data_IF_742737455262
#
_entry.id   IF_742737455262
#
_cell.length_a   1.000
_cell.length_b   1.000
_cell.length_c   1.000
_cell.angle_alpha   90.00
_cell.angle_beta   90.00
_cell.angle_gamma   90.00
#
_symmetry.space_group_name_H-M   'P 1'
#
loop_
_entity.id
_entity.type
_entity.pdbx_description
1 polymer ?
#
# COMPACT_ATOMS: atom_id res chain seq x y z
N UNK A 1 52.67 -24.64 13.08
CA UNK A 1 51.12 -23.60 13.09
C UNK A 1 50.59 -24.44 14.85
N UNK A 2 50.18 -23.86 15.54
CA UNK A 2 49.31 -24.18 17.12
C UNK A 2 48.66 -24.86 17.16
N UNK A 3 48.12 -25.97 17.53
CA UNK A 3 46.64 -26.77 17.68
C UNK A 3 45.51 -25.59 18.31
N UNK A 4 46.05 -24.51 18.94
CA UNK A 4 45.05 -23.77 19.83
C UNK A 4 44.51 -22.89 18.56
N UNK A 5 44.92 -22.54 17.38
CA UNK A 5 44.50 -21.85 16.13
C UNK A 5 43.58 -22.12 15.18
N UNK A 6 43.54 -23.81 15.62
CA UNK A 6 42.75 -24.51 14.71
C UNK A 6 41.37 -24.79 15.20
N UNK A 7 42.12 -24.89 16.61
CA UNK A 7 40.07 -24.47 17.77
C UNK A 7 39.63 -23.86 17.37
N UNK A 8 39.97 -22.52 17.52
CA UNK A 8 39.58 -21.09 17.36
C UNK A 8 39.04 -21.14 16.03
N UNK A 9 39.33 -20.85 14.77
CA UNK A 9 38.71 -21.17 13.30
C UNK A 9 37.70 -21.88 13.57
N UNK A 10 37.67 -23.28 14.33
CA UNK A 10 36.44 -24.45 14.39
C UNK A 10 35.29 -23.68 14.87
N UNK A 11 35.57 -22.63 15.86
CA UNK A 11 34.82 -22.17 16.99
C UNK A 11 34.12 -21.07 16.45
N UNK A 12 34.48 -20.47 15.27
CA UNK A 12 34.41 -19.23 14.68
C UNK A 12 33.60 -19.34 13.38
N UNK A 13 33.56 -21.02 12.78
CA UNK A 13 33.07 -21.15 11.60
C UNK A 13 31.65 -21.97 12.54
N UNK A 14 31.38 -22.50 13.69
CA UNK A 14 29.93 -23.00 14.29
C UNK A 14 28.93 -22.09 14.70
N UNK A 15 29.09 -20.76 14.19
CA UNK A 15 28.49 -19.32 15.05
C UNK A 15 28.31 -18.51 13.97
N UNK A 16 28.24 -18.81 12.40
CA UNK A 16 27.82 -18.46 11.94
C UNK A 16 26.23 -18.55 11.31
N UNK A 17 25.10 -17.68 12.08
CA UNK A 17 23.63 -17.88 11.62
C UNK A 17 23.44 -18.05 10.13
N UNK A 18 22.78 -18.79 10.00
CA UNK A 18 22.05 -18.85 8.49
C UNK A 18 22.01 -17.23 8.08
N UNK A 19 22.47 -16.81 7.00
CA UNK A 19 22.13 -15.47 6.36
C UNK A 19 20.92 -15.89 6.03
N UNK A 20 20.25 -14.97 6.69
CA UNK A 20 18.79 -14.95 6.26
C UNK A 20 17.95 -14.59 4.52
N UNK A 21 18.28 -15.48 3.99
CA UNK A 21 17.54 -14.90 2.20
C UNK A 21 17.12 -13.28 2.56
N UNK A 22 17.97 -12.57 1.79
CA UNK A 22 17.32 -11.34 1.36
C UNK A 22 16.25 -11.14 0.29
N UNK A 23 15.35 -10.58 0.73
CA UNK A 23 14.25 -10.45 -0.61
C UNK A 23 14.81 -9.17 -1.56
N UNK A 24 15.16 -9.63 -3.02
CA UNK A 24 15.95 -9.07 -4.17
C UNK A 24 14.55 -7.37 -3.59
N UNK A 25 15.30 -6.26 -4.33
CA UNK A 25 14.39 -4.93 -4.26
C UNK A 25 13.69 -5.47 -5.25
N UNK A 26 12.31 -4.86 -5.59
CA UNK A 26 11.17 -5.00 -6.57
C UNK A 26 10.74 -3.69 -7.40
N UNK A 27 11.26 -3.04 -8.07
CA UNK A 27 11.18 -1.61 -8.57
C UNK A 27 9.57 -1.30 -8.66
N UNK A 28 8.34 -2.15 -8.92
CA UNK A 28 7.24 -2.15 -9.75
C UNK A 28 6.62 -3.50 -9.26
N UNK A 29 6.32 -3.11 -7.70
CA UNK A 29 5.80 -4.91 -6.81
C UNK A 29 4.44 -5.18 -7.21
N UNK A 30 4.05 -4.49 -7.94
CA UNK A 30 2.47 -4.85 -8.43
C UNK A 30 2.07 -4.62 -9.66
N UNK A 31 3.20 -4.82 -10.76
CA UNK A 31 2.64 -5.05 -12.09
C UNK A 31 1.83 -5.54 -12.69
N UNK A 32 1.71 -6.29 -13.10
CA UNK A 32 0.78 -7.62 -13.83
C UNK A 32 -0.60 -7.52 -12.79
N UNK A 33 -1.22 -7.14 -11.93
CA UNK A 33 -2.17 -6.93 -11.29
C UNK A 33 -3.39 -6.04 -11.69
N UNK A 34 -4.22 -6.59 -11.83
CA UNK A 34 -5.68 -5.48 -12.14
C UNK A 34 -5.46 -4.78 -10.79
N UNK A 35 -5.43 -3.69 -11.21
CA UNK A 35 -6.10 -2.09 -9.89
C UNK A 35 -4.28 -2.07 -9.59
N UNK A 36 -3.39 -2.43 -10.40
CA UNK A 36 -2.28 -1.99 -10.01
C UNK A 36 -2.19 -0.47 -9.17
N UNK A 37 -2.05 0.55 -10.68
CA UNK A 37 -2.68 1.69 -10.35
C UNK A 37 -3.55 2.27 -8.86
N UNK A 38 -4.13 1.71 -8.53
CA UNK A 38 -5.12 1.73 -7.32
C UNK A 38 -4.22 1.19 -6.10
N UNK A 39 -3.75 0.26 -6.05
CA UNK A 39 -2.68 -0.85 -5.09
C UNK A 39 -1.46 0.57 -4.79
N UNK A 40 -1.08 1.24 -5.87
CA UNK A 40 0.33 2.10 -6.30
C UNK A 40 -0.47 3.48 -4.75
N UNK A 41 -1.74 3.93 -5.67
CA UNK A 41 -2.34 5.16 -4.35
C UNK A 41 -2.37 4.61 -3.07
N UNK A 42 -3.12 3.61 -2.82
CA UNK A 42 -3.21 2.82 -1.38
C UNK A 42 -2.15 2.91 -0.72
N UNK A 43 -0.70 2.64 -1.63
CA UNK A 43 0.72 2.42 -0.66
C UNK A 43 1.41 3.76 -0.42
N UNK A 44 1.03 5.21 -1.26
CA UNK A 44 1.78 6.05 -1.10
C UNK A 44 1.46 7.30 -1.28
N UNK A 45 -0.13 7.16 -1.60
CA UNK A 45 -0.71 8.44 -2.04
C UNK A 45 -2.19 8.71 -0.97
N UNK A 46 -2.90 7.71 -1.11
CA UNK A 46 -4.16 7.97 0.15
C UNK A 46 -4.14 7.88 1.23
N UNK A 47 -4.12 8.69 2.15
CA UNK A 47 -4.30 8.47 3.52
C UNK A 47 -4.93 7.57 4.13
N UNK A 48 -6.46 7.43 3.50
CA UNK A 48 -7.44 6.61 3.75
C UNK A 48 -8.50 6.08 3.01
N UNK A 49 -8.25 4.82 3.09
CA UNK A 49 -9.15 3.73 1.42
C UNK A 49 -9.14 2.95 2.20
N UNK A 50 -10.13 2.02 1.40
CA UNK A 50 -10.05 0.44 1.06
C UNK A 50 -10.35 -0.17 -0.65
N UNK A 51 -10.20 -1.16 -0.43
CA UNK A 51 -10.20 -1.72 -1.95
C UNK A 51 -10.54 -3.86 -1.81
N UNK A 52 -11.59 -3.92 -1.74
CA UNK A 52 -11.86 -5.52 -1.91
C UNK A 52 -11.24 -6.22 -3.12
N UNK A 53 -10.61 -6.81 -2.46
CA UNK A 53 -9.88 -7.83 -3.77
C UNK A 53 -10.26 -9.33 -3.80
N UNK A 54 -10.87 -10.19 -4.49
CA UNK A 54 -10.38 -11.66 -4.83
C UNK A 54 -9.33 -12.81 -4.82
N UNK A 55 -9.47 -13.51 -3.59
CA UNK A 55 -8.00 -14.42 -3.77
C UNK A 55 -8.73 -15.79 -4.93
N UNK A 56 -7.87 -16.16 -5.64
CA UNK A 56 -7.56 -17.23 -6.24
C UNK A 56 -8.29 -18.29 -6.07
N UNK A 57 -8.81 -19.27 -6.81
CA UNK A 57 -8.98 -20.71 -6.07
C UNK A 57 -8.35 -21.53 -5.49
N UNK A 58 -6.69 -21.32 -5.67
CA UNK A 58 -5.94 -22.07 -4.48
C UNK A 58 -6.27 -21.66 -3.19
N UNK A 59 -6.18 -19.95 -3.01
CA UNK A 59 -6.63 -19.44 -1.91
C UNK A 59 -7.83 -19.77 -1.31
N UNK A 60 -8.65 -20.30 -1.77
CA UNK A 60 -9.96 -20.14 -1.32
C UNK A 60 -10.76 -19.86 -1.70
N UNK A 61 -10.54 -18.79 -2.91
CA UNK A 61 -11.98 -18.23 -3.75
C UNK A 61 -12.89 -16.75 -3.14
N UNK A 62 -12.54 -16.37 -1.92
CA UNK A 62 -13.22 -15.54 -1.24
C UNK A 62 -12.81 -14.18 -1.23
N UNK A 63 -13.57 -13.18 -0.80
CA UNK A 63 -13.02 -11.97 -1.23
C UNK A 63 -12.54 -11.66 0.84
N UNK A 64 -11.38 -10.92 0.51
CA UNK A 64 -11.26 -9.52 1.33
C UNK A 64 -10.09 -8.46 1.28
N UNK A 65 -10.35 -7.50 2.11
CA UNK A 65 -10.26 -6.09 2.09
C UNK A 65 -9.09 -5.25 2.51
N UNK A 66 -8.51 -5.25 1.38
CA UNK A 66 -6.85 -4.11 1.48
C UNK A 66 -7.56 -2.93 2.27
N UNK A 67 -6.49 -1.87 2.90
CA UNK A 67 -6.95 -0.79 3.56
C UNK A 67 -5.84 -0.41 3.74
N UNK A 68 -5.89 1.52 3.47
CA UNK A 68 -4.24 1.52 3.44
C UNK A 68 -3.35 1.40 4.78
N UNK A 69 -4.01 1.64 5.85
CA UNK A 69 -4.04 1.46 7.69
C UNK A 69 -4.43 1.02 8.45
N UNK A 70 -3.96 0.23 9.27
CA UNK A 70 -4.78 -0.08 10.46
C UNK A 70 -3.97 0.30 11.63
N UNK A 71 -4.89 -0.11 12.87
CA UNK A 71 -4.82 0.64 14.45
C UNK A 71 -2.78 0.11 14.46
N UNK A 72 -2.45 1.25 15.56
CA UNK A 72 -0.98 0.63 15.78
C UNK A 72 -0.18 0.57 14.59
N UNK A 73 -0.34 0.42 13.21
CA UNK A 73 0.56 0.03 12.49
C UNK A 73 0.52 -1.64 12.02
N UNK A 74 -0.94 -2.00 12.82
CA UNK A 74 -1.02 -3.69 12.05
C UNK A 74 -0.78 -3.88 10.76
N UNK A 75 -0.47 -4.97 10.53
CA UNK A 75 -0.10 -5.33 9.14
C UNK A 75 -2.01 -6.31 8.88
N UNK A 76 -2.43 -6.54 9.68
CA UNK A 76 -3.52 -7.20 9.38
C UNK A 76 -4.47 -7.35 10.47
N UNK A 77 -5.76 -7.36 10.71
CA UNK A 77 -6.67 -7.67 11.55
C UNK A 77 -8.08 -8.25 10.60
N UNK A 78 -8.22 -9.34 11.46
CA UNK A 78 -9.82 -10.31 11.23
C UNK A 78 -10.76 -10.01 12.03
N UNK A 79 -11.70 -8.79 11.87
CA UNK A 79 -12.62 -8.40 12.80
C UNK A 79 -13.53 -9.52 13.32
N UNK A 80 -14.56 -8.85 14.34
CA UNK A 80 -15.58 -9.88 15.46
C UNK A 80 -16.16 -10.65 14.18
N UNK A 81 -16.62 -9.47 13.08
CA UNK A 81 -17.43 -10.82 12.51
C UNK A 81 -17.21 -10.98 11.32
N UNK A 82 -15.46 -11.57 11.04
CA UNK A 82 -14.67 -12.41 10.39
C UNK A 82 -14.30 -12.05 9.37
N UNK A 83 -14.29 -10.81 8.79
CA UNK A 83 -13.87 -10.02 7.54
C UNK A 83 -12.21 -9.65 7.70
N UNK A 84 -11.63 -9.82 6.80
CA UNK A 84 -10.23 -9.80 7.02
C UNK A 84 -9.59 -8.37 6.62
N UNK A 85 -8.60 -7.68 7.20
CA UNK A 85 -8.23 -6.72 6.51
C UNK A 85 -6.73 -6.40 6.94
N UNK A 86 -6.25 -6.11 5.67
CA UNK A 86 -5.21 -6.12 5.27
C UNK A 86 -3.92 -5.08 4.79
N UNK A 87 -3.41 -4.37 6.03
CA UNK A 87 -2.83 -3.14 5.49
C UNK A 87 -1.72 -3.04 4.64
N UNK A 88 -2.27 -1.71 3.33
CA UNK A 88 -0.98 -1.37 2.62
C UNK A 88 0.31 -0.75 2.76
N UNK A 89 -0.13 -0.10 4.43
CA UNK A 89 1.32 1.15 4.64
C UNK A 89 1.51 0.54 6.09
N UNK A 90 2.37 -0.42 6.17
CA UNK A 90 2.81 -1.12 7.67
C UNK A 90 4.33 -0.34 7.55
N UNK A 91 5.07 -0.52 9.04
CA UNK A 91 6.63 -0.09 9.28
C UNK A 91 7.52 -1.13 8.76
N UNK A 92 7.50 -2.05 8.25
CA UNK A 92 7.97 -3.18 7.61
C UNK A 92 8.11 -3.52 6.53
N UNK A 93 9.18 -3.19 5.67
CA UNK A 93 9.70 -3.42 4.14
C UNK A 93 10.69 -4.19 3.75
N UNK A 94 10.59 -5.36 3.26
CA UNK A 94 11.55 -6.29 2.52
C UNK A 94 12.24 -5.76 1.39
N UNK A 95 11.88 -5.31 1.26
CA UNK A 95 12.19 -4.38 -0.82
C UNK A 95 10.94 -4.95 -1.50
N UNK A 96 10.38 -6.07 -1.26
CA UNK A 96 9.22 -6.45 -2.12
C UNK A 96 7.21 -6.27 -1.31
N UNK A 97 6.86 -5.04 -1.75
CA UNK A 97 6.07 -4.63 -0.87
C UNK A 97 4.95 -5.82 -1.62
N UNK A 98 4.46 -6.29 -2.69
CA UNK A 98 3.80 -7.05 -3.22
C UNK A 98 3.80 -8.04 -1.96
N UNK A 99 5.25 -9.00 -1.83
CA UNK A 99 5.46 -10.06 -0.89
C UNK A 99 5.32 -9.67 0.30
N UNK A 100 5.45 -8.38 0.78
CA UNK A 100 5.20 -8.21 2.45
C UNK A 100 3.69 -7.97 2.84
N UNK A 101 2.69 -7.56 1.59
CA UNK A 101 1.27 -7.61 1.89
C UNK A 101 0.83 -9.02 1.20
N UNK A 102 1.31 -9.78 0.53
CA UNK A 102 1.12 -11.38 0.63
C UNK A 102 0.95 -12.16 1.94
N UNK A 103 2.58 -11.69 2.36
CA UNK A 103 2.78 -12.65 3.74
C UNK A 103 1.75 -12.27 4.79
N UNK A 104 1.32 -11.00 4.97
CA UNK A 104 0.34 -10.68 6.37
C UNK A 104 -1.36 -11.07 5.83
N UNK A 105 -1.35 -11.02 4.62
CA UNK A 105 -2.25 -11.55 3.84
C UNK A 105 -3.00 -13.40 4.46
N UNK A 106 -1.54 -13.63 3.94
CA UNK A 106 -1.56 -15.22 4.49
C UNK A 106 -1.70 -15.59 5.62
N UNK A 107 -1.53 -14.75 6.47
CA UNK A 107 -1.24 -15.29 8.12
C UNK A 107 -2.43 -14.71 8.26
N UNK A 108 -3.00 -13.39 8.10
CA UNK A 108 -4.42 -13.34 8.91
C UNK A 108 -5.72 -14.06 8.35
N UNK A 109 -5.23 -15.06 6.87
CA UNK A 109 -6.22 -15.82 7.02
C UNK A 109 -6.47 -17.08 8.17
N UNK A 110 -5.33 -17.36 8.36
CA UNK A 110 -5.13 -18.19 9.68
C UNK A 110 -5.75 -17.46 11.08
N UNK A 111 -6.20 -16.13 11.40
CA UNK A 111 -6.11 -15.37 12.55
C UNK A 111 -7.72 -15.88 13.18
N UNK A 112 -7.56 -15.94 14.40
CA UNK A 112 -9.03 -15.69 14.83
C UNK A 112 -9.71 -14.61 14.87
N UNK A 113 -11.20 -14.52 15.07
CA UNK A 113 -11.55 -13.32 14.92
C UNK A 113 -11.53 -12.92 16.07
N UNK A 114 -11.64 -11.01 15.85
CA UNK A 114 -11.34 -10.24 16.71
C UNK A 114 -9.77 -10.16 17.09
N UNK A 115 -9.18 -10.74 16.45
CA UNK A 115 -7.44 -10.82 16.68
C UNK A 115 -6.50 -9.83 15.49
N UNK A 116 -5.49 -9.36 15.83
CA UNK A 116 -5.18 -8.20 15.01
C UNK A 116 -3.64 -8.89 14.72
N UNK A 117 -3.10 -9.06 13.54
CA UNK A 117 -1.54 -9.04 13.63
C UNK A 117 -0.37 -8.13 13.46
N UNK A 118 0.34 -7.97 14.68
CA UNK A 118 1.13 -6.95 14.74
C UNK A 118 2.39 -7.34 13.81
N UNK A 119 3.19 -6.43 13.55
CA UNK A 119 4.64 -6.50 13.14
C UNK A 119 5.41 -7.42 13.89
N UNK A 120 5.66 -8.38 13.35
CA UNK A 120 6.71 -9.44 14.03
C UNK A 120 8.31 -9.28 13.42
N UNK A 121 8.35 -8.76 11.91
CA UNK A 121 9.56 -8.80 11.52
C UNK A 121 9.55 -8.82 10.06
N UNK A 122 10.37 -8.74 9.41
CA UNK A 122 10.52 -8.62 7.83
C UNK A 122 10.13 -10.27 7.08
N UNK A 123 9.15 -10.34 6.39
CA UNK A 123 9.01 -11.54 5.52
C UNK A 123 9.70 -12.52 4.99
N UNK A 124 9.66 -13.70 5.19
CA UNK A 124 10.36 -14.71 4.54
C UNK A 124 10.42 -14.65 2.92
N UNK A 125 11.43 -15.19 2.01
CA UNK A 125 10.31 -15.33 0.77
C UNK A 125 9.75 -16.01 0.25
N UNK A 126 8.87 -15.86 -0.29
CA UNK A 126 7.43 -17.03 -0.48
C UNK A 126 6.73 -15.88 -1.78
N UNK A 127 5.16 -16.30 -2.01
CA UNK A 127 4.40 -15.76 -2.21
C UNK A 127 3.62 -14.10 -2.56
N UNK A 128 3.53 -13.58 -3.39
CA UNK A 128 3.30 -12.36 -3.96
C UNK A 128 1.90 -11.90 -4.28
N UNK A 129 1.26 -11.31 -4.41
CA UNK A 129 0.10 -11.01 -4.23
C UNK A 129 -0.74 -11.56 -5.77
N UNK A 130 0.47 -11.38 -6.80
CA UNK A 130 0.36 -11.58 -8.37
C UNK A 130 0.05 -13.44 -8.08
N UNK A 131 0.62 -13.84 -7.19
CA UNK A 131 0.12 -15.86 -6.92
C UNK A 131 -1.03 -15.46 -6.19
N UNK A 132 -1.61 -15.12 -5.41
CA UNK A 132 -3.00 -15.14 -4.75
C UNK A 132 -3.86 -14.67 -4.79
N UNK A 133 -3.72 -13.53 -5.70
CA UNK A 133 -4.95 -12.59 -6.01
C UNK A 133 -5.32 -13.57 -7.31
N UNK A 134 -6.74 -12.93 -7.52
CA UNK A 134 -8.01 -13.43 -9.04
C UNK A 134 -7.35 -12.25 -9.70
N UNK A 135 -6.58 -12.21 -10.67
CA UNK A 135 -5.91 -11.41 -12.03
C UNK A 135 -7.76 -10.95 -12.86
N UNK A 136 -8.69 -11.57 -12.38
CA UNK A 136 -9.72 -11.63 -13.53
C UNK A 136 -10.35 -10.61 -13.09
N UNK A 137 -11.02 -10.36 -12.06
CA UNK A 137 -11.53 -9.50 -11.05
C UNK A 137 -10.62 -8.12 -11.28
N UNK A 138 -11.13 -6.98 -11.32
CA UNK A 138 -10.89 -5.47 -11.24
C UNK A 138 -11.54 -5.32 -9.63
N UNK A 139 -9.99 -4.51 -9.01
CA UNK A 139 -10.57 -4.16 -7.83
C UNK A 139 -11.45 -2.90 -7.85
N UNK A 140 -12.46 -2.72 -6.98
CA UNK A 140 -13.00 -0.93 -6.80
C UNK A 140 -12.25 -0.71 -5.65
N UNK A 141 -11.70 0.59 -6.12
CA UNK A 141 -11.03 1.37 -4.77
C UNK A 141 -12.27 2.20 -4.12
N UNK A 142 -11.91 2.15 -3.17
CA UNK A 142 -12.76 3.54 -2.02
C UNK A 142 -12.54 4.13 -1.03
N UNK A 143 -12.19 5.32 -1.42
CA UNK A 143 -11.28 6.89 -1.11
C UNK A 143 -12.46 7.15 0.53
N UNK A 144 -11.83 6.80 1.83
CA UNK A 144 -12.39 7.09 2.84
C UNK A 144 -11.99 8.56 3.20
N UNK A 145 -13.03 9.11 3.71
CA UNK A 145 -12.52 10.35 4.60
C UNK A 145 -11.97 9.80 6.29
N UNK A 146 -12.49 9.17 6.99
CA UNK A 146 -12.11 8.54 8.08
C UNK A 146 -11.70 6.97 7.77
N UNK A 147 -11.19 6.12 9.28
CA UNK A 147 -10.79 4.95 9.19
C UNK A 147 -11.95 4.41 9.66
N UNK A 148 -13.09 4.47 9.54
CA UNK A 148 -14.36 4.01 10.26
C UNK A 148 -14.76 2.07 9.46
N UNK A 149 -13.76 2.02 8.55
CA UNK A 149 -13.74 0.51 7.97
C UNK A 149 -12.90 -0.49 8.88
N UNK A 150 -12.38 0.40 10.02
CA UNK A 150 -11.68 -0.55 11.25
C UNK A 150 -12.62 -1.48 12.06
N UNK A 151 -14.31 -0.71 12.16
CA UNK A 151 -14.95 -1.22 12.52
C UNK A 151 -15.98 -1.93 12.49
N UNK A 152 -16.40 -2.84 13.39
CA UNK A 152 -17.26 -3.80 13.39
C UNK A 152 -18.68 -3.29 13.86
N UNK A 153 -19.97 -3.74 13.80
CA UNK A 153 -21.04 -3.35 13.99
C UNK A 153 -21.05 -3.39 15.85
N UNK A 154 -20.23 -4.36 16.32
CA UNK A 154 -20.04 -3.94 17.52
C UNK A 154 -19.24 -2.64 18.56
N UNK A 155 -18.24 -2.27 17.45
CA UNK A 155 -17.64 -1.26 17.71
C UNK A 155 -17.86 -0.39 17.37
N UNK A 156 -19.22 0.15 16.67
CA UNK A 156 -18.82 0.86 15.81
C UNK A 156 -20.35 2.06 16.42
N UNK A 157 -21.01 1.69 17.70
CA UNK A 157 -21.48 2.62 18.26
C UNK A 157 -21.22 2.91 19.73
N UNK A 158 -19.84 2.49 20.10
CA UNK A 158 -18.50 2.93 21.02
C UNK A 158 -18.44 4.08 21.05
N UNK A 159 -18.74 5.29 21.74
CA UNK A 159 -18.68 6.61 21.80
C UNK A 159 -16.89 6.88 22.12
N UNK A 160 -16.38 5.93 22.78
CA UNK A 160 -15.05 6.47 22.91
C UNK A 160 -14.09 6.40 21.03
N UNK A 161 -14.71 5.00 20.74
CA UNK A 161 -14.15 4.83 19.59
C UNK A 161 -14.34 5.69 18.41
N UNK A 162 -15.68 6.20 18.55
CA UNK A 162 -16.34 7.02 17.34
C UNK A 162 -15.54 8.64 17.55
N UNK A 163 -15.35 9.07 18.86
CA UNK A 163 -14.47 10.25 19.35
C UNK A 163 -12.94 10.00 19.11
N UNK A 164 -12.42 8.54 19.12
CA UNK A 164 -10.93 8.68 18.70
C UNK A 164 -11.03 8.88 17.07
N UNK A 165 -11.89 8.09 16.43
CA UNK A 165 -12.17 8.55 15.02
C UNK A 165 -12.30 9.34 14.49
N UNK A 166 -13.10 10.85 14.67
CA UNK A 166 -13.45 11.68 14.49
C UNK A 166 -11.86 12.99 14.86
N UNK A 167 -11.18 12.34 16.12
CA UNK A 167 -9.65 13.03 16.45
C UNK A 167 -8.51 12.73 15.01
N UNK A 168 -8.55 11.32 14.71
CA UNK A 168 -7.44 11.15 13.77
C UNK A 168 -8.45 11.45 12.15
N UNK A 169 -9.75 11.64 12.62
CA UNK A 169 -9.97 12.65 10.49
C UNK A 169 -9.14 13.67 10.63
N UNK A 170 -8.98 14.97 12.01
CA UNK A 170 -8.40 16.09 11.53
C UNK A 170 -7.12 16.10 11.45
N UNK A 171 -6.30 14.98 11.80
CA UNK A 171 -4.92 14.69 11.12
C UNK A 171 -5.27 13.83 9.49
N UNK A 172 -6.31 13.65 9.15
CA UNK A 172 -6.36 12.97 7.62
C UNK A 172 -6.27 14.11 7.01
N UNK A 173 -5.45 14.28 6.13
CA UNK A 173 -5.12 15.61 4.85
C UNK A 173 -6.60 15.03 3.58
N UNK A 174 -7.58 15.62 3.24
CA UNK A 174 -8.77 15.47 2.76
C UNK A 174 -8.12 15.29 1.39
N UNK A 175 -8.99 14.04 1.29
CA UNK A 175 -8.31 13.69 -0.23
C UNK A 175 -9.57 12.96 -0.65
N UNK A 176 -9.71 13.25 -2.28
CA UNK A 176 -11.06 12.63 -2.98
C UNK A 176 -10.28 12.49 -4.33
N UNK A 177 -11.12 11.48 -4.89
CA UNK A 177 -10.96 11.08 -6.43
C UNK A 177 -11.27 12.28 -7.00
N UNK A 178 -10.76 12.19 -8.35
CA UNK A 178 -11.17 13.99 -9.74
C UNK A 178 -12.06 12.83 -10.37
N UNK A 179 -13.33 13.38 -10.14
CA UNK A 179 -14.71 13.55 -11.27
C UNK A 179 -14.05 13.03 -12.67
N UNK A 180 -14.25 11.61 -13.28
CA UNK A 180 -14.29 11.64 -14.53
C UNK A 180 -12.91 11.09 -14.94
N UNK A 181 -11.86 11.28 -14.01
CA UNK A 181 -10.75 10.92 -14.19
C UNK A 181 -9.99 9.91 -13.78
N UNK A 182 -9.41 8.55 -14.17
CA UNK A 182 -8.97 7.27 -13.42
C UNK A 182 -7.85 7.37 -13.07
N UNK A 183 -7.64 6.75 -11.55
CA UNK A 183 -6.34 7.11 -11.17
C UNK A 183 -5.83 8.47 -10.81
N UNK A 184 -6.52 9.62 -10.68
CA UNK A 184 -6.45 10.80 -10.16
C UNK A 184 -6.66 11.32 -8.87
N UNK A 185 -6.16 11.58 -8.08
CA UNK A 185 -6.82 12.28 -6.66
C UNK A 185 -6.23 13.66 -6.13
N UNK A 186 -7.18 14.22 -6.27
CA UNK A 186 -7.12 15.73 -5.26
C UNK A 186 -7.20 15.47 -3.72
N UNK A 187 -6.19 16.34 -3.54
CA UNK A 187 -5.35 16.27 -1.92
C UNK A 187 -5.77 17.92 -1.27
N UNK A 188 -5.61 18.29 -0.53
CA UNK A 188 -5.51 19.55 0.46
C UNK A 188 -4.57 19.51 1.69
N UNK A 189 -3.26 19.92 1.01
CA UNK A 189 -2.06 19.96 2.50
C UNK A 189 -1.43 21.69 2.22
N UNK A 190 -1.38 21.80 4.07
CA UNK A 190 -0.68 22.82 4.48
C UNK A 190 -1.53 24.33 3.81
N UNK A 191 -3.05 24.21 3.09
CA UNK A 191 -3.66 25.26 3.05
C UNK A 191 -3.42 25.42 1.31
N UNK A 192 -3.00 24.44 0.61
CA UNK A 192 -2.95 24.44 -0.48
C UNK A 192 -3.68 23.17 -1.29
N UNK A 193 -4.35 23.31 -2.32
CA UNK A 193 -4.88 22.02 -3.32
C UNK A 193 -3.89 21.45 -4.61
N UNK A 194 -3.87 20.37 -4.42
CA UNK A 194 -2.99 19.43 -5.20
C UNK A 194 -3.76 18.33 -5.91
N UNK A 195 -3.24 17.92 -7.43
CA UNK A 195 -3.71 16.86 -8.15
C UNK A 195 -3.06 15.65 -8.40
N UNK A 196 -2.47 14.52 -7.66
CA UNK A 196 -1.57 13.76 -7.99
C UNK A 196 -2.26 12.12 -8.44
N UNK A 197 -1.50 12.39 -9.99
CA UNK A 197 -2.34 10.78 -10.66
C UNK A 197 -1.41 10.21 -11.23
N UNK A 198 -1.96 8.91 -10.61
CA UNK A 198 -1.08 7.51 -10.57
C UNK A 198 -0.77 6.95 -12.56
N UNK A 199 0.25 7.01 -13.13
CA UNK A 199 0.31 6.85 -14.87
C UNK A 199 0.73 5.43 -14.85
N UNK A 200 0.31 4.77 -15.57
CA UNK A 200 0.50 3.00 -15.89
C UNK A 200 1.51 2.95 -17.26
N UNK A 201 1.91 4.43 -17.99
CA UNK A 201 1.97 4.02 -19.00
C UNK A 201 3.61 4.13 -19.05
N UNK A 202 4.16 3.38 -19.74
CA UNK A 202 5.80 3.96 -19.47
C UNK A 202 6.23 5.22 -19.32
N UNK A 203 7.22 5.56 -18.60
CA UNK A 203 8.11 6.58 -18.45
C UNK A 203 8.52 7.52 -19.38
N UNK A 204 9.09 7.14 -20.20
CA UNK A 204 9.83 8.12 -20.68
C UNK A 204 8.42 8.63 -22.18
N UNK A 205 7.92 7.77 -22.34
CA UNK A 205 6.38 7.83 -22.99
C UNK A 205 6.30 9.39 -22.73
N UNK A 206 5.30 9.03 -21.14
CA UNK A 206 4.91 9.75 -20.55
C UNK A 206 5.56 11.14 -20.17
N UNK A 207 6.57 11.12 -19.97
CA UNK A 207 7.75 12.56 -19.27
C UNK A 207 7.40 13.15 -20.87
N UNK A 208 7.95 12.10 -22.36
CA UNK A 208 7.99 12.94 -23.21
C UNK A 208 7.09 13.74 -23.60
N UNK A 209 5.68 13.00 -23.45
CA UNK A 209 4.77 13.72 -23.93
C UNK A 209 4.38 15.13 -23.29
N UNK A 210 4.55 14.91 -21.47
CA UNK A 210 4.29 16.05 -20.68
C UNK A 210 5.23 16.85 -20.71
N UNK A 211 6.51 16.95 -21.37
CA UNK A 211 7.58 17.96 -21.80
C UNK A 211 6.68 18.55 -23.14
N UNK A 212 6.74 18.22 -23.96
CA UNK A 212 6.00 18.80 -25.55
C UNK A 212 4.40 19.53 -24.84
N UNK A 213 3.84 18.97 -23.90
CA UNK A 213 2.61 19.50 -23.74
C UNK A 213 2.67 21.17 -22.96
N UNK A 214 4.13 20.65 -21.95
CA UNK A 214 4.55 21.79 -20.67
C UNK A 214 5.34 23.29 -21.83
N UNK A 215 6.10 22.82 -22.73
CA UNK A 215 6.80 23.88 -23.80
C UNK A 215 5.39 24.50 -24.26
N UNK A 216 4.85 24.00 -25.11
CA UNK A 216 3.41 24.50 -25.28
C UNK A 216 2.51 25.38 -24.20
N UNK A 217 3.07 25.17 -23.07
CA UNK A 217 2.52 26.29 -22.45
C UNK A 217 1.21 25.50 -22.20
N UNK A 218 0.69 24.24 -22.16
CA UNK A 218 -0.49 23.68 -22.32
C UNK A 218 -0.78 22.65 -21.08
N UNK A 219 0.08 22.79 -20.06
CA UNK A 219 0.54 21.60 -19.11
C UNK A 219 -0.66 21.97 -17.57
N UNK A 220 -1.06 23.08 -17.80
CA UNK A 220 -2.28 23.49 -16.46
C UNK A 220 -3.59 22.54 -16.68
N UNK A 221 -4.02 22.16 -15.85
CA UNK A 221 -5.35 21.30 -15.49
C UNK A 221 -6.28 22.02 -15.94
N UNK A 222 -6.21 23.52 -15.53
CA UNK A 222 -7.27 24.81 -15.09
C UNK A 222 -6.23 25.98 -15.19
N UNK A 223 -7.51 27.18 -15.35
CA UNK A 223 -6.59 28.55 -15.43
C UNK A 223 -5.84 28.98 -14.11
N UNK A 224 -5.03 28.91 -13.99
CA UNK A 224 -4.31 29.21 -13.06
C UNK A 224 -3.12 27.62 -11.95
N UNK A 225 -3.44 26.78 -12.41
CA UNK A 225 -2.99 25.87 -11.67
C UNK A 225 -1.70 25.34 -12.88
N UNK A 226 -0.79 25.04 -12.09
CA UNK A 226 0.85 24.80 -12.75
C UNK A 226 0.81 23.18 -12.60
N UNK A 227 1.95 22.80 -13.04
CA UNK A 227 2.29 21.07 -13.26
C UNK A 227 3.56 21.70 -11.99
N UNK A 228 3.85 21.12 -11.07
CA UNK A 228 5.26 21.76 -9.90
C UNK A 228 5.93 20.36 -9.88
N UNK A 229 5.58 19.18 -10.77
CA UNK A 229 6.90 17.73 -10.68
C UNK A 229 6.43 16.63 -10.85
N UNK A 230 6.81 16.02 -10.72
CA UNK A 230 6.83 14.05 -10.57
C UNK A 230 7.35 13.49 -9.64
N UNK A 231 6.72 12.46 -8.77
CA UNK A 231 7.64 11.07 -8.31
C UNK A 231 7.62 10.28 -8.71
N UNK A 232 7.99 8.59 -7.81
CA UNK A 232 7.82 7.28 -8.28
C UNK A 232 7.05 6.92 -7.37
N UNK A 233 5.96 6.19 -7.37
CA UNK A 233 5.64 5.80 -6.47
C UNK A 233 5.35 4.02 -6.88
N UNK A 234 5.98 3.12 -6.07
CA UNK A 234 6.19 1.91 -6.50
C UNK A 234 6.46 1.42 -8.01
N UNK A 235 7.43 2.38 -8.92
CA UNK A 235 7.70 1.87 -10.04
C UNK A 235 6.56 2.90 -11.33
N UNK A 236 5.51 3.55 -10.49
CA UNK A 236 4.86 4.22 -11.63
C UNK A 236 5.28 5.55 -11.27
N UNK A 237 4.73 6.76 -12.67
CA UNK A 237 5.17 8.08 -12.78
C UNK A 237 3.91 8.33 -11.71
N UNK A 238 4.02 9.66 -11.17
CA UNK A 238 2.93 10.61 -10.36
C UNK A 238 3.60 11.77 -10.66
N UNK A 239 2.88 12.74 -11.43
CA UNK A 239 3.29 14.01 -11.64
C UNK A 239 1.42 14.09 -10.74
N UNK A 240 2.22 15.72 -10.72
CA UNK A 240 1.56 16.62 -9.75
C UNK A 240 1.42 17.93 -10.22
N UNK A 241 -0.06 18.44 -10.08
CA UNK A 241 -0.16 19.85 -10.11
C UNK A 241 -0.79 20.19 -8.67
N UNK A 242 -0.82 21.76 -8.62
CA UNK A 242 -0.81 22.66 -7.85
C UNK A 242 -2.03 23.39 -8.21
N UNK A 243 -3.16 23.46 -7.49
CA UNK A 243 -4.45 24.37 -8.16
C UNK A 243 -4.35 25.73 -7.27
N UNK A 244 -5.61 26.46 -7.87
CA UNK A 244 -5.83 27.81 -7.20
C UNK A 244 -6.87 27.73 -6.09
#
# INVERSE_FOLDING_TARGET
MSKKNRQRRRADAATKAPKKKQIPFVARPFEGLAGERELVAMMQILPAATMVVRLNAEHGGGDIRLVTLLPELAQALKRADGEVLVAMQTSMHSGDASRDVAAALLEALELDAGTALTASGLPEPGERLQDILDSKTAPQLDVRETFDFWLDSETAENPEVLRSLEEAKEEIAPTASVPGVEHAYWCRMNGKEFVRWVRGEDEDDFFNALARVHAARRSALEEGARFIGAFRACGLAVPVWELV
#
